data_IF_606032742329
#
_entry.id   IF_606032742329
#
_cell.length_a   1.000
_cell.length_b   1.000
_cell.length_c   1.000
_cell.angle_alpha   90.00
_cell.angle_beta   90.00
_cell.angle_gamma   90.00
#
_symmetry.space_group_name_H-M   'P 1'
#
loop_
_entity.id
_entity.type
_entity.pdbx_description
1 polymer ?
#
# COMPACT_ATOMS: atom_id res chain seq x y z
N UNK A 1 20.72 11.74 -14.83
CA UNK A 1 20.79 11.68 -13.57
C UNK A 1 20.24 10.62 -13.20
N UNK A 2 21.02 9.17 -12.88
CA UNK A 2 19.49 7.98 -12.22
C UNK A 2 18.73 8.28 -11.24
N UNK A 3 17.92 8.20 -10.99
CA UNK A 3 16.75 8.77 -9.69
C UNK A 3 17.05 6.80 -8.93
N UNK A 4 17.78 7.03 -8.43
CA UNK A 4 17.94 6.28 -6.84
C UNK A 4 16.48 6.13 -6.25
N UNK A 5 15.33 5.08 -6.34
CA UNK A 5 14.14 4.88 -5.37
C UNK A 5 14.75 3.70 -4.31
N UNK A 6 14.59 4.00 -2.86
CA UNK A 6 14.38 2.94 -1.88
C UNK A 6 13.21 2.45 -2.05
N UNK A 7 13.45 1.04 -2.09
CA UNK A 7 11.74 0.61 -2.05
C UNK A 7 12.23 -0.40 -0.60
N UNK A 8 11.13 -1.35 0.19
CA UNK A 8 11.34 -2.38 1.11
C UNK A 8 11.43 -3.70 0.34
N UNK A 9 11.27 -4.17 -0.52
CA UNK A 9 11.34 -5.58 -1.38
C UNK A 9 13.05 -5.21 -1.89
N UNK A 10 13.55 -6.70 -1.34
CA UNK A 10 14.82 -6.92 -1.98
C UNK A 10 14.80 -7.63 -3.53
N UNK A 11 14.19 -7.89 -3.88
CA UNK A 11 13.83 -8.58 -4.96
C UNK A 11 12.43 -8.02 -5.95
N UNK A 12 12.55 -8.39 -7.62
CA UNK A 12 11.42 -8.13 -7.81
C UNK A 12 10.61 -9.53 -7.99
N UNK A 13 11.05 -10.86 -7.17
CA UNK A 13 10.51 -11.79 -6.88
C UNK A 13 9.44 -12.22 -5.59
N UNK A 14 10.10 -10.93 -4.73
CA UNK A 14 9.57 -10.64 -3.49
C UNK A 14 7.74 -10.16 -3.66
N UNK A 15 8.14 -8.97 -4.85
CA UNK A 15 7.45 -7.86 -5.39
C UNK A 15 5.54 -8.92 -5.65
N UNK A 16 6.35 -9.31 -6.21
CA UNK A 16 5.85 -10.71 -7.23
C UNK A 16 4.65 -11.48 -6.43
N UNK A 17 5.08 -11.70 -5.47
CA UNK A 17 4.61 -12.65 -4.33
C UNK A 17 3.15 -12.28 -3.45
N UNK A 18 3.63 -10.60 -3.55
CA UNK A 18 2.16 -9.75 -3.07
C UNK A 18 1.60 -9.12 -4.09
N UNK A 19 1.62 -9.61 -5.64
CA UNK A 19 0.92 -9.30 -6.43
C UNK A 19 0.19 -10.35 -7.29
N UNK A 20 0.78 -11.29 -6.81
CA UNK A 20 -0.06 -13.05 -7.08
C UNK A 20 -0.83 -12.98 -5.83
N UNK A 21 -0.51 -12.95 -4.72
CA UNK A 21 -1.80 -13.04 -3.67
C UNK A 21 -2.61 -12.11 -3.53
N UNK A 22 -2.50 -10.82 -3.92
CA UNK A 22 -3.42 -10.09 -4.13
C UNK A 22 -4.29 -10.04 -5.64
N UNK A 23 -3.60 -10.47 -6.53
CA UNK A 23 -4.67 -11.17 -7.69
C UNK A 23 -5.47 -12.47 -7.71
N UNK A 24 -4.86 -13.12 -6.73
CA UNK A 24 -5.34 -14.65 -6.95
C UNK A 24 -6.75 -14.03 -5.82
N UNK A 25 -7.25 -13.38 -5.04
CA UNK A 25 -8.02 -12.93 -4.21
C UNK A 25 -8.06 -14.08 -3.33
N UNK A 26 -7.92 -14.86 -3.64
CA UNK A 26 -8.05 -16.13 -2.54
C UNK A 26 -7.51 -15.57 -0.80
N UNK A 27 -8.64 -16.43 0.36
CA UNK A 27 -8.28 -16.08 1.70
C UNK A 27 -6.69 -16.47 1.70
N UNK A 28 -5.89 -17.34 1.57
CA UNK A 28 -4.68 -17.76 1.55
C UNK A 28 -3.62 -17.26 0.87
N UNK A 29 -4.36 -16.38 -0.48
CA UNK A 29 -3.10 -15.65 -1.24
C UNK A 29 -3.11 -14.56 -0.84
N UNK A 30 -4.00 -13.69 -0.05
CA UNK A 30 -4.29 -12.33 0.95
C UNK A 30 -3.84 -12.49 1.95
N UNK A 31 -3.47 -13.29 2.57
CA UNK A 31 -3.15 -13.52 4.34
C UNK A 31 -1.28 -14.03 4.14
N UNK A 32 -1.19 -14.34 3.33
CA UNK A 32 0.60 -14.29 2.40
C UNK A 32 0.80 -12.82 2.24
N UNK A 33 0.24 -12.51 0.82
CA UNK A 33 0.34 -10.90 0.56
C UNK A 33 0.46 -10.42 1.98
N UNK A 34 -0.26 -10.20 2.81
CA UNK A 34 -0.37 -9.46 4.75
C UNK A 34 1.02 -9.75 4.88
N UNK A 35 1.52 -11.24 5.16
CA UNK A 35 2.60 -11.44 6.06
C UNK A 35 4.05 -10.47 5.48
N UNK A 36 3.89 -10.98 3.98
CA UNK A 36 4.91 -9.88 3.00
C UNK A 36 5.00 -8.34 3.54
N UNK A 37 3.39 -8.15 3.20
CA UNK A 37 3.66 -6.55 3.54
C UNK A 37 4.16 -5.77 5.24
N UNK A 38 3.97 -6.90 5.97
CA UNK A 38 4.26 -7.23 7.28
C UNK A 38 5.62 -6.83 7.30
N UNK A 39 6.44 -7.29 7.09
CA UNK A 39 7.92 -7.53 6.84
C UNK A 39 8.34 -5.88 6.47
N UNK A 40 8.20 -5.73 5.18
CA UNK A 40 8.30 -4.10 4.81
C UNK A 40 7.75 -2.98 5.35
N UNK A 41 6.67 -3.27 5.99
CA UNK A 41 6.28 -2.12 7.23
C UNK A 41 7.60 -2.11 8.10
N UNK A 42 8.48 -3.14 8.38
CA UNK A 42 9.50 -2.46 9.41
C UNK A 42 10.21 -2.75 8.89
N UNK A 43 10.89 -3.02 7.09
CA UNK A 43 11.90 -2.47 6.72
C UNK A 43 12.50 -0.99 6.56
N UNK A 44 11.27 -0.27 6.30
CA UNK A 44 11.39 1.30 6.25
C UNK A 44 10.50 2.22 7.05
N UNK A 45 10.89 3.12 7.30
CA UNK A 45 10.31 4.17 8.46
C UNK A 45 9.25 4.73 7.39
N UNK A 46 7.90 4.75 8.22
CA UNK A 46 6.44 5.02 7.73
C UNK A 46 6.33 6.01 6.83
N UNK A 47 6.97 6.98 6.72
CA UNK A 47 7.45 8.39 5.83
C UNK A 47 8.12 8.13 4.91
N UNK A 48 8.99 7.26 4.31
CA UNK A 48 9.23 6.54 3.33
C UNK A 48 8.87 5.60 2.35
N UNK A 49 7.90 4.70 3.24
CA UNK A 49 6.50 3.83 2.20
C UNK A 49 6.02 4.18 1.80
N UNK A 50 5.48 3.96 0.17
CA UNK A 50 4.26 4.22 -0.35
C UNK A 50 3.30 3.98 -0.06
N UNK A 51 2.63 5.17 0.26
CA UNK A 51 1.16 5.44 0.87
C UNK A 51 0.47 4.23 -0.40
N UNK A 52 0.66 3.72 -1.14
CA UNK A 52 -0.15 2.35 -1.64
C UNK A 52 0.02 1.12 -1.05
N UNK A 53 1.27 1.00 -0.94
CA UNK A 53 1.60 -0.17 0.36
C UNK A 53 0.95 -0.16 1.25
N UNK A 54 1.15 1.12 2.41
CA UNK A 54 0.83 1.41 3.72
C UNK A 54 -1.21 1.13 3.68
N UNK A 55 -1.42 2.05 2.32
CA UNK A 55 -2.98 1.83 2.44
C UNK A 55 -3.44 0.28 2.26
N UNK A 56 -2.57 -0.88 1.15
CA UNK A 56 -3.02 -2.42 1.32
C UNK A 56 -2.84 -2.77 2.44
N UNK A 57 -1.50 -2.84 2.56
CA UNK A 57 -1.75 -3.33 4.40
C UNK A 57 -2.78 -3.20 5.21
N UNK A 58 -2.79 -1.77 5.63
CA UNK A 58 -4.10 -1.37 6.37
C UNK A 58 -5.77 -2.13 5.88
N UNK A 59 -5.85 -2.49 4.69
CA UNK A 59 -6.83 -2.96 4.47
C UNK A 59 -7.10 -4.59 4.28
N UNK A 60 -5.52 -5.75 4.24
CA UNK A 60 -5.84 -6.63 4.23
C UNK A 60 -5.79 -6.54 5.73
N UNK A 61 -4.86 -5.93 6.60
CA UNK A 61 -5.13 -6.15 7.98
C UNK A 61 -6.50 -6.18 8.65
N UNK A 62 -7.36 -5.02 8.04
CA UNK A 62 -8.30 -4.84 8.78
C UNK A 62 -9.31 -5.37 8.32
N UNK A 63 -9.36 -6.55 7.36
CA UNK A 63 -10.15 -7.60 6.94
C UNK A 63 -9.75 -8.59 7.62
N UNK A 64 -8.71 -8.99 7.84
CA UNK A 64 -8.57 -10.23 8.87
C UNK A 64 -8.48 -10.40 9.77
N UNK A 65 -7.93 -9.24 10.59
CA UNK A 65 -8.90 -8.59 12.18
C UNK A 65 -10.57 -8.99 12.37
N UNK A 66 -11.16 -8.96 11.37
CA UNK A 66 -12.57 -9.05 11.14
C UNK A 66 -12.64 -8.17 12.26
N UNK A 67 -12.70 -6.76 12.20
CA UNK A 67 -12.79 -5.23 13.26
C UNK A 67 -13.38 -4.46 12.24
N UNK A 68 -14.99 -3.96 12.39
CA UNK A 68 -15.28 -2.98 11.81
C UNK A 68 -14.67 -1.72 11.94
N UNK A 69 -14.38 -1.55 13.08
CA UNK A 69 -13.90 -0.24 13.38
C UNK A 69 -12.52 0.02 12.41
N UNK A 70 -11.67 -1.06 12.46
CA UNK A 70 -10.21 -1.57 11.90
C UNK A 70 -10.72 -1.18 9.93
N UNK A 71 -11.89 -2.11 9.68
CA UNK A 71 -12.24 -1.96 8.27
C UNK A 71 -12.70 -0.44 8.39
N UNK A 72 -13.57 0.27 8.49
CA UNK A 72 -14.23 1.47 8.68
C UNK A 72 -13.12 2.58 8.58
N UNK A 73 -11.39 2.49 9.40
CA UNK A 73 -10.90 3.34 9.47
C UNK A 73 -9.35 2.68 7.96
N UNK A 74 -9.32 1.79 7.77
CA UNK A 74 -8.73 1.35 6.51
C UNK A 74 -9.22 1.98 5.14
N UNK A 75 -10.66 1.68 5.23
CA UNK A 75 -11.56 2.34 3.82
C UNK A 75 -11.87 4.19 3.93
N UNK A 76 -11.67 4.70 5.18
CA UNK A 76 -11.60 6.19 4.80
C UNK A 76 -10.11 6.63 4.53
N UNK A 77 -9.37 5.89 5.08
CA UNK A 77 -7.92 6.31 4.58
C UNK A 77 -7.24 5.84 3.09
N UNK A 78 -8.65 4.42 2.26
CA UNK A 78 -8.07 4.56 1.36
C UNK A 78 -9.14 5.60 0.17
N UNK A 79 -9.86 5.88 0.59
CA UNK A 79 -10.83 6.82 0.14
C UNK A 79 -10.26 8.06 0.05
N UNK A 80 -9.49 8.62 0.98
CA UNK A 80 -9.12 9.60 1.23
C UNK A 80 -7.65 9.83 0.29
N UNK A 81 -7.65 8.74 0.48
CA UNK A 81 -5.66 8.73 -0.52
C UNK A 81 -6.69 8.99 -2.13
N UNK A 82 -7.25 7.78 -2.42
CA UNK A 82 -8.06 7.78 -4.12
C UNK A 82 -8.73 9.10 -4.48
N UNK A 83 -9.00 9.76 -3.48
CA UNK A 83 -9.78 11.26 -3.45
C UNK A 83 -9.27 12.25 -3.54
N UNK A 84 -7.61 12.56 -2.66
CA UNK A 84 -6.75 13.43 -2.60
C UNK A 84 -6.32 14.00 -4.18
N UNK A 85 -6.47 15.34 -4.51
CA UNK A 85 -6.60 15.94 -5.68
C UNK A 85 -4.43 16.38 -6.09
N UNK A 86 -3.63 16.06 -4.92
CA UNK A 86 -2.49 16.34 -4.67
C UNK A 86 -1.67 15.62 -5.89
N UNK A 87 -2.08 13.81 -5.79
CA UNK A 87 -1.03 13.10 -6.53
C UNK A 87 -1.12 13.08 -7.35
N UNK A 88 -1.40 14.13 -8.44
CA UNK A 88 -0.74 14.69 -9.53
C UNK A 88 0.31 15.10 -9.73
N UNK A 89 1.69 14.87 -9.17
CA UNK A 89 2.78 14.46 -9.84
C UNK A 89 3.09 13.77 -10.60
N UNK A 90 3.03 14.39 -11.75
CA UNK A 90 3.20 13.50 -13.23
C UNK A 90 5.25 13.61 -13.26
N UNK A 91 5.69 11.95 -12.83
CA UNK A 91 7.15 11.75 -12.39
C UNK A 91 7.11 11.21 -13.86
N UNK A 92 8.02 11.40 -14.43
CA UNK A 92 7.83 11.08 -15.85
C UNK A 92 8.63 9.62 -15.91
N UNK A 93 8.65 8.25 -14.93
CA UNK A 93 9.19 7.68 -14.35
C UNK A 93 8.64 6.73 -13.27
N UNK A 94 7.26 7.30 -12.91
CA UNK A 94 6.96 6.83 -11.86
C UNK A 94 5.68 5.92 -12.13
N UNK A 95 5.97 5.06 -10.99
CA UNK A 95 4.64 3.70 -10.85
C UNK A 95 3.40 4.55 -10.75
N UNK A 96 2.13 3.96 -11.37
CA UNK A 96 0.96 4.24 -11.71
C UNK A 96 0.43 4.55 -10.33
N UNK A 97 0.40 5.50 -9.94
CA UNK A 97 -0.63 5.76 -8.59
C UNK A 97 -2.31 5.26 -8.40
N UNK A 98 -2.56 4.86 -7.32
CA UNK A 98 -3.41 4.20 -7.10
C UNK A 98 -5.05 5.06 -7.30
N UNK A 99 -4.59 6.59 -7.10
CA UNK A 99 -5.50 7.85 -7.47
C UNK A 99 -5.61 7.76 -9.14
N UNK A 100 -4.73 7.52 -10.41
CA UNK A 100 -4.82 7.45 -11.44
C UNK A 100 -5.60 6.56 -11.89
N UNK A 101 -5.44 5.39 -11.18
CA UNK A 101 -6.22 3.92 -11.79
C UNK A 101 -7.98 4.23 -11.40
N UNK A 102 -8.06 4.05 -9.59
CA UNK A 102 -9.43 4.41 -9.36
C UNK A 102 -9.87 5.55 -10.54
N UNK A 103 -9.43 6.82 -10.77
CA UNK A 103 -10.04 8.09 -11.50
C UNK A 103 -10.50 7.32 -12.87
N UNK A 104 -9.84 5.90 -13.49
CA UNK A 104 -10.17 5.73 -14.81
C UNK A 104 -11.51 4.88 -14.77
N UNK A 105 -11.52 3.88 -13.46
CA UNK A 105 -12.83 3.34 -13.13
C UNK A 105 -13.83 4.23 -12.55
N UNK A 106 -13.95 5.07 -12.48
CA UNK A 106 -14.95 6.08 -11.43
C UNK A 106 -15.32 5.77 -10.32
N UNK A 107 -15.02 6.53 -8.76
CA UNK A 107 -15.44 6.23 -7.56
C UNK A 107 -16.62 6.03 -7.58
N UNK A 108 -17.22 5.16 -6.97
CA UNK A 108 -19.10 5.50 -6.47
C UNK A 108 -19.01 6.56 -5.77
N UNK A 109 -20.17 7.22 -5.88
CA UNK A 109 -20.92 8.12 -4.88
C UNK A 109 -20.57 7.98 -3.40
N UNK A 110 -21.85 6.50 -3.70
CA UNK A 110 -21.83 5.84 -1.77
C UNK A 110 -20.45 5.44 -0.89
N UNK A 111 -19.02 5.28 -1.80
CA UNK A 111 -18.01 5.69 -1.49
C UNK A 111 -17.12 7.01 -0.55
N UNK A 112 -17.75 7.83 -1.41
CA UNK A 112 -17.63 8.84 -0.61
C UNK A 112 -18.40 9.40 0.42
N UNK A 113 -19.51 8.72 0.22
CA UNK A 113 -20.61 9.10 1.60
C UNK A 113 -19.99 8.42 3.32
N UNK A 114 -19.60 6.88 2.36
CA UNK A 114 -19.13 6.28 3.03
C UNK A 114 -17.89 6.69 4.43
N UNK A 115 -17.45 7.46 3.55
CA UNK A 115 -16.14 7.99 3.74
C UNK A 115 -16.26 9.20 5.43
N UNK A 116 -17.78 9.64 4.64
CA UNK A 116 -18.23 11.22 5.52
C UNK A 116 -18.29 10.53 6.46
N UNK A 117 -19.54 9.64 6.57
CA UNK A 117 -20.70 8.68 7.87
C UNK A 117 -18.88 8.72 8.82
N UNK A 118 -18.25 7.91 8.22
CA UNK A 118 -17.23 7.48 9.22
C UNK A 118 -15.86 8.81 9.66
N UNK A 119 -16.16 10.02 9.23
CA UNK A 119 -15.47 10.75 9.32
C UNK A 119 -16.51 12.28 10.75
N UNK A 120 -17.37 11.82 10.57
CA UNK A 120 -18.17 12.34 11.65
C UNK A 120 -18.89 11.23 12.57
N UNK A 121 -18.21 10.24 12.73
CA UNK A 121 -18.20 8.86 13.47
C UNK A 121 -19.12 8.31 13.72
N UNK A 122 -20.12 8.36 12.24
CA UNK A 122 -21.02 7.30 12.18
C UNK A 122 -20.58 5.91 11.78
N UNK A 123 -20.44 4.59 12.44
CA UNK A 123 -20.14 3.90 11.97
C UNK A 123 -20.91 2.61 10.92
N UNK A 124 -20.88 2.51 9.47
CA UNK A 124 -21.30 2.06 8.48
C UNK A 124 -21.55 0.99 8.74
N UNK A 125 -22.64 -0.06 8.49
CA UNK A 125 -22.99 -1.60 8.24
C UNK A 125 -22.00 -2.28 8.06
N UNK A 126 -21.62 -3.55 8.55
CA UNK A 126 -20.58 -4.64 8.55
C UNK A 126 -20.64 -4.84 6.57
N UNK A 127 -22.00 -5.04 6.25
CA UNK A 127 -22.24 -5.32 4.78
C UNK A 127 -21.78 -3.99 4.09
N UNK A 128 -21.48 -2.73 3.62
CA UNK A 128 -21.18 -1.78 3.32
C UNK A 128 -20.08 -1.62 3.26
N UNK A 129 -19.41 -1.79 4.86
CA UNK A 129 -17.91 -1.78 4.55
C UNK A 129 -17.20 -3.30 4.21
N UNK A 130 -17.70 -4.07 4.12
CA UNK A 130 -17.40 -5.99 3.09
C UNK A 130 -17.34 -5.52 1.53
N UNK A 131 -18.58 -4.42 1.22
CA UNK A 131 -18.59 -4.12 -0.30
C UNK A 131 -17.72 -3.00 -0.34
N UNK A 132 -17.22 -2.30 0.14
CA UNK A 132 -16.04 -0.94 0.02
C UNK A 132 -14.67 -2.04 0.05
N UNK A 133 -14.20 -3.14 0.84
CA UNK A 133 -13.06 -3.93 0.98
C UNK A 133 -12.99 -4.26 -0.32
N UNK A 134 -14.42 -4.65 -0.99
CA UNK A 134 -14.20 -5.82 -2.15
C UNK A 134 -13.94 -4.75 -3.26
N UNK A 135 -14.28 -3.71 -3.69
CA UNK A 135 -14.27 -2.58 -4.27
C UNK A 135 -12.56 -1.82 -4.30
N UNK A 136 -12.34 -1.63 -3.26
CA UNK A 136 -10.87 -1.17 -2.91
C UNK A 136 -10.08 -2.23 -2.92
N UNK A 137 -10.07 -3.64 -2.81
CA UNK A 137 -9.62 -4.63 -3.28
C UNK A 137 -9.06 -4.69 -5.19
N UNK A 138 -10.21 -4.10 -5.82
CA UNK A 138 -9.83 -4.66 -7.06
C UNK A 138 -9.03 -3.19 -7.61
N UNK A 139 -9.45 -1.90 -7.00
CA UNK A 139 -8.72 -0.62 -7.36
C UNK A 139 -7.04 -0.94 -6.75
N UNK A 140 -6.98 -1.67 -6.02
CA UNK A 140 -5.57 -2.31 -5.38
C UNK A 140 -5.13 -3.06 -6.13
N UNK A 141 -5.72 -4.01 -6.77
CA UNK A 141 -5.10 -5.13 -7.64
C UNK A 141 -4.68 -4.83 -8.78
N UNK A 142 -5.33 -3.59 -9.79
CA UNK A 142 -5.13 -3.35 -11.02
C UNK A 142 -3.57 -1.93 -10.60
N UNK A 143 -3.54 -1.78 -9.23
CA UNK A 143 -2.48 -1.09 -8.93
C UNK A 143 -0.91 -1.88 -8.71
N UNK A 144 -1.10 -3.16 -8.47
CA UNK A 144 -0.42 -3.63 -8.04
C UNK A 144 0.20 -4.82 -9.33
N UNK A 145 -0.93 -5.25 -10.12
CA UNK A 145 -0.74 -5.60 -11.39
C UNK A 145 0.24 -4.67 -12.69
N UNK A 146 -0.03 -3.18 -12.77
CA UNK A 146 0.53 -2.41 -13.68
C UNK A 146 1.80 -1.94 -13.22
N UNK A 147 1.82 -2.27 -11.67
CA UNK A 147 3.35 -1.63 -11.57
C UNK A 147 4.34 -2.92 -11.43
N UNK A 148 3.89 -4.01 -11.79
CA UNK A 148 4.88 -5.22 -12.10
C UNK A 148 5.16 -5.28 -12.83
N UNK A 149 4.92 -5.05 -14.16
CA UNK A 149 5.36 -4.42 -15.42
C UNK A 149 6.42 -3.88 -15.53
N UNK A 150 6.00 -1.91 -14.86
CA UNK A 150 6.87 -1.10 -14.57
C UNK A 150 8.75 -1.70 -13.73
N UNK A 151 8.36 -2.26 -12.49
CA UNK A 151 9.31 -2.48 -12.27
C UNK A 151 10.09 -4.18 -12.87
N UNK A 152 9.58 -4.89 -13.50
CA UNK A 152 10.27 -5.82 -14.45
C UNK A 152 11.00 -4.86 -15.53
N UNK A 153 10.81 -4.14 -15.80
CA UNK A 153 11.71 -3.33 -16.60
C UNK A 153 12.88 -2.25 -16.16
N UNK A 154 12.88 -2.28 -14.64
CA UNK A 154 14.17 -1.27 -13.85
C UNK A 154 14.60 -2.47 -13.30
N UNK A 155 15.75 -2.48 -13.38
CA UNK A 155 16.82 -3.13 -12.55
C UNK A 155 17.32 -2.87 -11.14
N UNK A 156 16.76 -3.58 -10.59
CA UNK A 156 16.57 -3.43 -8.95
C UNK A 156 17.93 -3.74 -8.68
N UNK A 157 18.70 -2.96 -8.24
CA UNK A 157 20.20 -2.99 -7.78
C UNK A 157 20.24 -3.16 -6.35
N UNK A 158 20.42 -4.47 -5.31
CA UNK A 158 20.58 -4.74 -4.10
C UNK A 158 21.65 -3.85 -3.54
N UNK A 159 21.41 -2.66 -3.04
CA UNK A 159 22.63 -2.27 -1.91
C UNK A 159 22.05 -2.82 -0.26
N UNK A 160 23.08 -3.50 -0.07
CA UNK A 160 23.02 -4.06 0.98
C UNK A 160 22.77 -3.49 2.50
N UNK A 161 22.31 -2.66 2.37
CA UNK A 161 21.75 -1.61 3.78
C UNK A 161 22.19 -2.24 4.85
N UNK A 162 21.86 -3.68 4.98
CA UNK A 162 21.98 -4.34 6.29
C UNK A 162 23.05 -4.34 7.06
N UNK A 163 24.25 -4.05 6.41
CA UNK A 163 25.64 -4.00 7.01
C UNK A 163 26.08 -3.19 7.79
N UNK A 164 25.68 -1.78 7.23
CA UNK A 164 26.66 -0.48 7.88
C UNK A 164 25.05 -0.06 9.28
N UNK A 165 24.52 -0.96 10.01
CA UNK A 165 24.26 -0.47 10.93
C UNK A 165 25.21 -1.52 12.29
N UNK A 166 26.13 -1.41 11.95
CA UNK A 166 27.08 -1.74 13.06
C UNK A 166 27.89 -1.33 13.48
N UNK A 167 28.75 -0.55 12.25
CA UNK A 167 29.53 0.25 12.74
C UNK A 167 29.83 1.69 12.86
N UNK A 168 28.27 2.10 13.48
CA UNK A 168 28.54 3.59 14.17
C UNK A 168 28.19 3.30 15.78
N UNK A 169 29.13 2.57 16.57
CA UNK A 169 29.48 3.31 17.78
C UNK A 169 30.80 3.43 17.51
N UNK A 170 30.69 4.81 17.52
CA UNK A 170 32.20 6.27 17.37
C UNK A 170 31.43 6.72 18.77
N UNK A 171 32.20 6.09 20.24
CA UNK A 171 32.28 6.88 21.60
C UNK A 171 33.22 7.55 21.14
N UNK A 172 32.95 9.43 21.14
CA UNK A 172 33.54 10.13 21.87
C UNK A 172 32.79 11.78 21.47
N UNK A 173 32.69 12.20 23.17
CA UNK A 173 33.29 13.65 23.58
C UNK A 173 33.39 13.19 25.41
N UNK A 174 34.77 12.75 25.25
CA UNK A 174 34.88 13.67 26.59
C UNK A 174 35.44 15.23 26.76
N UNK A 175 34.90 15.59 27.10
CA UNK A 175 35.40 17.36 27.32
C UNK A 175 35.00 17.53 28.75
#
# INVERSE_FOLDING_TARGET
MAYLRVVPWCSLSEFNVVTEGIKSGTFLGLRHALNVLHIWMTRLPPSKLSRSITCTHHLLLAYFERSQLSLALALMRFVSLVSSEDQDRIKPYAAQSLLSLTRKVGMPCWLADLRNDIAHGSLPSIELLERGFWWSLECVRDFWVSNTLHFSLIGVTTENSFRECRDRLTVSRIS
#
